data_IF_244875357609
#
_entry.id   IF_244875357609
#
_cell.length_a   1.000
_cell.length_b   1.000
_cell.length_c   1.000
_cell.angle_alpha   90.00
_cell.angle_beta   90.00
_cell.angle_gamma   90.00
#
_symmetry.space_group_name_H-M   'P 1'
#
loop_
_entity.id
_entity.type
_entity.pdbx_description
1 polymer ?
#
# COMPACT_ATOMS: atom_id res chain seq x y z
N UNK A 1 1.35 -19.47 0.90
CA UNK A 1 2.34 -18.62 0.77
C UNK A 1 1.91 -17.89 -1.12
N UNK A 2 2.26 -16.38 -1.14
CA UNK A 2 1.88 -15.76 -1.78
C UNK A 2 2.81 -15.94 -3.32
N UNK A 3 2.49 -16.21 -4.39
CA UNK A 3 2.85 -16.31 -5.68
C UNK A 3 3.01 -15.47 -6.92
N UNK A 4 4.72 -14.82 -7.17
CA UNK A 4 4.56 -13.46 -7.71
C UNK A 4 4.93 -14.35 -8.98
N UNK A 5 5.14 -13.26 -10.00
CA UNK A 5 5.68 -13.30 -11.19
C UNK A 5 6.70 -12.33 -11.78
N UNK A 6 7.97 -12.13 -12.09
CA UNK A 6 8.66 -10.78 -12.50
C UNK A 6 7.61 -10.59 -14.28
N UNK A 7 7.30 -9.76 -14.20
CA UNK A 7 6.55 -8.96 -15.91
C UNK A 7 7.58 -9.21 -16.91
N UNK A 8 8.70 -8.68 -16.82
CA UNK A 8 9.73 -9.28 -17.98
C UNK A 8 10.44 -10.28 -18.62
N UNK A 9 10.12 -11.40 -17.25
CA UNK A 9 11.17 -12.81 -17.70
C UNK A 9 9.73 -13.90 -17.49
N UNK A 10 8.58 -13.22 -16.75
CA UNK A 10 7.68 -14.19 -17.12
C UNK A 10 7.51 -15.33 -15.70
N UNK A 11 8.67 -15.39 -14.98
CA UNK A 11 9.33 -16.37 -13.98
C UNK A 11 9.03 -15.91 -13.21
N UNK A 12 8.56 -17.07 -11.92
CA UNK A 12 7.60 -17.44 -10.96
C UNK A 12 8.82 -17.40 -9.64
N UNK A 13 7.80 -16.46 -9.06
CA UNK A 13 8.78 -15.99 -7.40
C UNK A 13 8.02 -16.53 -6.34
N UNK A 14 8.74 -17.49 -5.36
CA UNK A 14 7.95 -17.53 -4.03
C UNK A 14 8.70 -17.08 -2.97
N UNK A 15 7.79 -15.51 -2.50
CA UNK A 15 8.45 -14.89 -1.76
C UNK A 15 7.85 -15.50 -0.08
N UNK A 16 8.47 -16.06 0.96
CA UNK A 16 7.93 -15.73 2.34
C UNK A 16 8.16 -14.59 3.16
N UNK A 17 7.24 -13.53 2.91
CA UNK A 17 6.85 -12.72 4.14
C UNK A 17 7.17 -12.84 5.74
N UNK A 18 7.98 -12.41 6.05
CA UNK A 18 8.12 -12.58 7.61
C UNK A 18 7.88 -11.33 8.16
N UNK A 19 7.97 -10.09 7.84
CA UNK A 19 7.86 -8.47 7.93
C UNK A 19 7.57 -7.89 7.15
N UNK A 20 6.16 -7.48 7.82
CA UNK A 20 5.48 -6.16 7.07
C UNK A 20 5.60 -5.05 7.47
N UNK A 21 6.01 -4.03 6.33
CA UNK A 21 6.32 -2.80 7.37
C UNK A 21 5.27 -2.17 6.14
N UNK A 22 4.67 -0.93 7.02
CA UNK A 22 3.70 -0.08 6.32
C UNK A 22 4.10 1.53 6.32
N UNK A 23 4.64 2.61 5.49
CA UNK A 23 5.27 3.78 5.78
C UNK A 23 3.95 4.24 6.08
N UNK A 24 3.15 4.81 7.03
CA UNK A 24 2.59 6.07 7.46
C UNK A 24 3.25 7.14 7.49
N UNK A 25 2.26 8.33 6.75
CA UNK A 25 2.50 9.86 6.47
C UNK A 25 4.20 9.68 5.62
N UNK A 26 3.41 9.14 4.38
CA UNK A 26 5.33 9.19 3.33
C UNK A 26 4.74 10.14 2.19
N UNK A 27 4.04 10.82 2.52
CA UNK A 27 4.32 12.40 1.35
C UNK A 27 5.40 13.16 1.85
N UNK A 28 6.04 13.29 0.45
CA UNK A 28 7.07 14.03 0.21
C UNK A 28 7.09 15.72 0.68
N UNK A 29 5.92 16.02 0.67
CA UNK A 29 5.65 17.32 0.91
C UNK A 29 5.36 17.68 2.55
N UNK A 30 6.40 17.85 3.28
CA UNK A 30 6.37 17.88 4.55
C UNK A 30 5.16 19.62 5.27
N UNK A 31 5.04 20.30 4.14
CA UNK A 31 3.99 21.41 4.86
C UNK A 31 2.18 20.79 4.98
N UNK A 32 1.88 20.06 3.99
CA UNK A 32 0.90 19.43 3.75
C UNK A 32 0.71 18.10 5.01
N UNK A 33 1.98 17.31 5.55
CA UNK A 33 1.96 16.56 6.14
C UNK A 33 1.39 16.93 7.63
N UNK A 34 2.32 17.57 8.04
CA UNK A 34 2.30 18.69 8.99
C UNK A 34 0.48 19.17 9.20
N UNK A 35 0.08 19.69 8.34
CA UNK A 35 -1.29 20.23 8.24
C UNK A 35 -2.01 19.28 8.27
N UNK A 36 -2.56 17.94 7.64
CA UNK A 36 -3.12 17.04 8.10
C UNK A 36 -3.18 16.14 9.52
N UNK A 37 -1.57 16.22 9.88
CA UNK A 37 -1.68 15.89 11.41
C UNK A 37 -2.76 16.42 12.34
N UNK A 38 -2.32 18.41 11.68
CA UNK A 38 -3.40 18.96 12.93
C UNK A 38 -4.42 19.17 12.82
N UNK A 39 -4.98 18.44 11.53
CA UNK A 39 -6.62 18.44 11.10
C UNK A 39 -7.24 16.96 11.67
N UNK A 40 -6.27 16.16 11.96
CA UNK A 40 -6.27 14.73 12.84
C UNK A 40 -6.27 15.13 14.02
N UNK A 41 -5.61 16.02 14.96
CA UNK A 41 -4.99 16.56 16.67
C UNK A 41 -6.70 16.85 16.53
N UNK A 42 -7.31 17.41 16.14
CA UNK A 42 -8.44 18.42 15.99
C UNK A 42 -9.67 17.72 16.31
N UNK A 43 -9.45 16.49 15.92
CA UNK A 43 -10.41 15.09 15.81
C UNK A 43 -10.17 14.14 16.62
N UNK A 44 -9.00 14.37 17.90
CA UNK A 44 -8.94 13.80 19.25
C UNK A 44 -7.46 12.37 18.27
N UNK A 45 -7.25 12.33 17.30
CA UNK A 45 -6.32 11.58 16.75
C UNK A 45 -4.72 11.59 17.19
N UNK A 46 -4.17 11.15 17.67
CA UNK A 46 -2.82 11.07 18.24
C UNK A 46 -1.71 11.46 16.92
N UNK A 47 -1.12 12.51 16.93
CA UNK A 47 -0.53 12.72 16.00
C UNK A 47 1.06 11.68 16.23
N UNK A 48 1.82 11.10 14.97
CA UNK A 48 2.19 10.31 14.83
C UNK A 48 3.92 10.72 15.72
N UNK A 49 4.72 9.80 16.08
CA UNK A 49 5.99 10.03 16.83
C UNK A 49 7.38 10.70 15.66
N UNK A 50 6.87 10.19 14.54
CA UNK A 50 8.03 10.53 13.86
C UNK A 50 6.91 10.28 12.06
N UNK A 51 8.04 11.55 11.70
CA UNK A 51 6.99 11.26 10.13
C UNK A 51 8.77 10.82 8.94
N UNK A 52 8.35 9.40 7.85
CA UNK A 52 7.41 8.71 8.09
C UNK A 52 7.37 7.66 9.18
N UNK A 53 6.48 6.87 9.66
CA UNK A 53 6.23 6.32 10.90
C UNK A 53 6.10 5.13 10.17
N UNK A 54 6.75 3.92 10.41
CA UNK A 54 6.76 2.34 10.23
C UNK A 54 6.37 1.67 10.91
N UNK A 55 4.88 1.14 10.35
CA UNK A 55 4.03 0.53 11.20
C UNK A 55 4.65 -1.16 10.76
N UNK A 56 4.49 -2.10 12.22
CA UNK A 56 4.47 -3.28 11.47
C UNK A 56 3.33 -4.07 11.93
N UNK A 57 3.08 -5.15 10.89
CA UNK A 57 2.14 -5.47 11.05
C UNK A 57 2.66 -7.31 10.80
N UNK A 58 1.74 -8.45 11.09
CA UNK A 58 2.12 -9.79 10.29
C UNK A 58 2.40 -9.73 9.38
N UNK A 59 2.99 -10.94 8.67
CA UNK A 59 3.84 -10.66 7.20
C UNK A 59 2.40 -11.29 6.80
N UNK A 60 1.80 -12.73 7.13
CA UNK A 60 0.93 -13.43 6.55
C UNK A 60 -0.18 -12.19 5.89
N UNK A 61 -0.61 -11.23 6.37
CA UNK A 61 -1.30 -10.69 5.92
C UNK A 61 -1.55 -9.54 4.54
N UNK A 62 0.15 -10.16 3.97
CA UNK A 62 0.37 -9.84 2.42
C UNK A 62 -0.61 -11.32 1.44
N UNK A 63 -1.03 -10.55 0.84
CA UNK A 63 -1.99 -11.95 -0.36
C UNK A 63 -2.38 -11.57 -1.50
N UNK A 64 -1.82 -12.51 -2.23
CA UNK A 64 -2.18 -12.06 -3.93
C UNK A 64 -3.70 -12.40 -4.45
N UNK A 65 -4.86 -13.18 -2.95
CA UNK A 65 -5.62 -13.32 -3.31
C UNK A 65 -6.76 -12.22 -3.67
N UNK A 66 -7.59 -12.53 -5.06
CA UNK A 66 -9.03 -11.81 -5.41
C UNK A 66 -10.23 -11.30 -4.38
N UNK A 67 -10.27 -12.01 -3.24
CA UNK A 67 -10.83 -11.70 -2.23
C UNK A 67 -10.24 -11.72 -0.55
N UNK A 68 -10.90 -10.78 0.04
CA UNK A 68 -10.51 -10.49 1.31
C UNK A 68 -11.74 -10.44 2.50
N UNK A 69 -11.43 -10.95 3.38
CA UNK A 69 -12.93 -10.63 4.62
C UNK A 69 -12.43 -9.64 5.50
N UNK A 70 -13.45 -9.10 6.16
CA UNK A 70 -12.90 -7.83 6.92
C UNK A 70 -14.11 -8.36 7.86
N UNK A 71 -14.10 -7.57 9.10
CA UNK A 71 -15.09 -7.52 9.97
C UNK A 71 -15.77 -6.22 10.21
N UNK A 72 -16.76 -6.36 9.95
CA UNK A 72 -18.06 -5.39 10.14
C UNK A 72 -18.34 -4.51 8.79
N UNK A 73 -18.48 -3.52 8.48
CA UNK A 73 -18.93 -2.74 7.28
C UNK A 73 -17.56 -1.63 7.18
N UNK A 74 -16.68 -0.88 8.01
CA UNK A 74 -16.11 0.13 8.01
C UNK A 74 -14.86 -0.18 7.63
N UNK A 75 -14.25 -1.06 6.86
CA UNK A 75 -13.18 -0.89 6.07
C UNK A 75 -12.86 -0.31 4.87
N UNK A 76 -11.43 0.38 4.14
CA UNK A 76 -11.48 0.75 3.00
C UNK A 76 -10.13 0.28 2.37
N UNK A 77 -9.67 0.36 0.99
CA UNK A 77 -8.55 0.37 0.78
C UNK A 77 -7.83 1.39 0.34
N UNK A 78 -6.39 1.54 -0.18
CA UNK A 78 -5.82 2.57 0.16
C UNK A 78 -4.27 2.27 -1.07
N UNK A 79 -5.13 2.72 -2.22
CA UNK A 79 -3.84 2.43 -3.58
C UNK A 79 -2.19 2.44 -3.29
N UNK A 80 -1.11 2.10 -2.57
CA UNK A 80 -0.01 1.45 -2.80
C UNK A 80 1.26 1.19 -3.47
N UNK A 81 2.24 1.32 -3.64
CA UNK A 81 3.74 0.71 -4.33
C UNK A 81 3.93 0.12 -2.97
N UNK A 82 4.18 -1.36 -3.21
CA UNK A 82 4.42 -2.23 -2.66
C UNK A 82 6.12 -2.86 -3.15
N UNK A 83 7.04 -2.68 -2.06
CA UNK A 83 8.69 -3.08 -2.10
C UNK A 83 8.50 -4.57 -1.53
N UNK A 84 8.92 -5.55 -2.26
CA UNK A 84 9.42 -6.98 -1.82
C UNK A 84 10.63 -7.08 -1.62
N UNK A 85 11.31 -7.49 -0.90
CA UNK A 85 13.03 -7.95 -0.68
C UNK A 85 13.16 -9.50 -1.30
N UNK A 86 13.92 -9.31 -1.87
CA UNK A 86 14.08 -10.98 -2.66
C UNK A 86 16.00 -11.33 -3.11
N UNK A 87 16.10 -12.69 -2.95
CA UNK A 87 17.53 -12.81 -3.37
C UNK A 87 18.04 -12.50 -4.68
N UNK A 88 16.99 -11.70 -5.52
CA UNK A 88 17.55 -10.84 -6.78
C UNK A 88 17.50 -9.03 -6.58
N UNK A 89 17.13 -8.82 -5.42
CA UNK A 89 16.94 -7.56 -5.21
C UNK A 89 15.42 -7.09 -4.81
N UNK A 90 15.35 -5.89 -4.69
CA UNK A 90 14.00 -5.21 -4.43
C UNK A 90 13.51 -5.55 -5.63
N UNK A 91 11.95 -6.14 -5.47
CA UNK A 91 11.11 -5.69 -6.24
C UNK A 91 9.59 -4.68 -6.06
N UNK A 92 9.00 -4.64 -7.55
CA UNK A 92 8.07 -3.44 -6.81
C UNK A 92 6.38 -3.93 -7.23
N UNK A 93 5.40 -3.65 -7.04
CA UNK A 93 4.31 -4.13 -6.77
C UNK A 93 3.10 -3.29 -6.39
N UNK A 94 2.35 -3.20 -7.01
CA UNK A 94 0.86 -2.51 -6.47
C UNK A 94 0.20 -3.55 -5.38
N UNK A 95 -0.42 -2.45 -4.64
CA UNK A 95 -1.25 -3.46 -3.61
C UNK A 95 -2.13 -2.53 -2.83
N UNK A 96 -2.72 -3.14 -1.60
CA UNK A 96 -3.57 -2.51 -0.90
C UNK A 96 -3.13 -1.91 0.14
N UNK A 97 -3.10 -0.99 1.20
CA UNK A 97 -2.95 -0.86 2.85
C UNK A 97 -4.34 -0.79 3.05
N UNK A 98 -5.37 -2.10 2.81
CA UNK A 98 -6.54 -2.08 3.30
C UNK A 98 -6.81 -2.43 5.39
N UNK A 99 -7.38 -1.32 5.74
CA UNK A 99 -7.47 -0.89 6.41
C UNK A 99 -8.90 -0.84 7.71
N UNK A 100 -9.29 -0.84 8.85
CA UNK A 100 -10.63 -0.77 9.57
C UNK A 100 -10.67 0.44 9.62
N UNK A 101 -11.67 1.93 9.34
CA UNK A 101 -11.76 2.80 10.00
C UNK A 101 -12.05 3.17 10.90
N UNK A 102 -12.94 2.64 11.90
CA UNK A 102 -13.38 2.69 13.27
C UNK A 102 -12.25 2.18 14.10
N UNK A 103 -11.00 1.39 13.83
CA UNK A 103 -10.54 0.69 14.26
C UNK A 103 -9.39 1.99 14.34
N UNK A 104 -8.94 2.31 13.63
CA UNK A 104 -8.74 3.55 12.91
C UNK A 104 -8.25 4.77 14.16
N UNK A 105 -9.81 5.19 14.48
CA UNK A 105 -9.76 6.09 15.07
C UNK A 105 -9.35 5.92 16.83
N UNK A 106 -9.16 4.92 16.97
CA UNK A 106 -8.42 4.71 18.35
C UNK A 106 -6.92 4.24 18.49
N UNK A 107 -6.43 3.41 17.02
CA UNK A 107 -5.51 2.82 16.82
C UNK A 107 -5.08 2.61 15.21
N UNK A 108 -3.92 3.77 14.92
CA UNK A 108 -3.45 2.91 13.66
C UNK A 108 -2.95 1.79 13.03
N UNK A 109 -2.50 1.43 14.06
CA UNK A 109 -1.14 0.40 14.52
C UNK A 109 -2.32 -1.24 14.40
N UNK A 110 -3.33 -0.80 15.30
CA UNK A 110 -4.08 -2.13 15.25
C UNK A 110 -4.81 -2.07 13.88
N UNK A 111 -6.09 -1.04 13.43
CA UNK A 111 -6.47 -0.87 12.33
C UNK A 111 -6.07 -1.56 10.91
N UNK A 112 -4.66 -1.58 11.00
CA UNK A 112 -3.88 -2.36 9.95
C UNK A 112 -3.51 -3.72 10.11
N UNK A 113 -3.72 -3.81 11.07
CA UNK A 113 -3.08 -5.50 11.83
C UNK A 113 -4.06 -6.22 11.46
N UNK A 114 -5.57 -5.53 11.90
CA UNK A 114 -6.97 -6.47 11.44
C UNK A 114 -6.97 -6.94 10.09
N UNK A 115 -6.62 -5.73 8.87
CA UNK A 115 -6.77 -6.62 7.75
C UNK A 115 -5.91 -7.27 6.55
N UNK A 116 -6.20 -7.82 5.83
CA UNK A 116 -5.42 -8.68 4.92
C UNK A 116 -4.58 -7.18 4.10
N UNK A 117 -3.65 -7.02 3.11
CA UNK A 117 -2.83 -6.34 2.80
C UNK A 117 -3.10 -6.99 0.97
N UNK A 118 -4.03 -7.03 0.53
CA UNK A 118 -3.82 -7.43 -0.76
C UNK A 118 -2.86 -6.34 -2.39
N UNK A 119 -2.25 -7.99 -2.64
CA UNK A 119 -1.23 -7.18 -3.96
C UNK A 119 -1.09 -7.65 -5.47
N UNK A 120 -0.92 -7.13 -6.03
CA UNK A 120 -0.90 -8.07 -7.27
C UNK A 120 0.02 -8.94 -7.78
N UNK A 121 0.04 -9.87 -8.21
CA UNK A 121 1.14 -10.94 -8.31
C UNK A 121 2.70 -10.63 -9.48
N UNK A 122 2.16 -10.00 -9.92
CA UNK A 122 2.87 -9.47 -11.46
C UNK A 122 3.58 -8.44 -10.27
N UNK A 123 5.09 -8.44 -10.72
CA UNK A 123 6.33 -7.45 -10.16
C UNK A 123 6.82 -7.06 -11.47
N UNK A 124 7.66 -5.62 -10.80
CA UNK A 124 8.80 -5.11 -11.77
C UNK A 124 10.45 -5.38 -10.84
N UNK A 125 11.71 -4.95 -11.15
CA UNK A 125 12.53 -4.95 -10.68
C UNK A 125 12.60 -3.31 -10.41
N UNK A 126 13.03 -2.75 -9.37
CA UNK A 126 13.15 -1.97 -8.34
C UNK A 126 14.22 -0.68 -9.50
N UNK A 127 15.32 -1.39 -9.58
CA UNK A 127 16.96 -1.15 -10.52
C UNK A 127 15.92 -0.12 -11.49
N UNK A 128 14.87 -0.93 -12.30
CA UNK A 128 14.70 -0.59 -14.06
C UNK A 128 13.67 0.68 -13.52
N UNK A 129 13.56 1.14 -12.20
CA UNK A 129 12.23 2.05 -12.12
C UNK A 129 13.18 2.89 -11.37
N UNK A 130 14.64 3.18 -11.14
CA UNK A 130 15.29 4.44 -10.32
C UNK A 130 15.21 5.52 -10.93
N UNK A 131 15.16 5.52 -12.27
CA UNK A 131 15.48 6.75 -13.27
C UNK A 131 14.70 7.75 -13.22
N UNK A 132 13.22 7.02 -13.35
CA UNK A 132 11.97 7.30 -13.91
C UNK A 132 10.90 7.36 -12.58
N UNK A 133 11.56 7.16 -11.49
CA UNK A 133 10.58 7.06 -10.16
C UNK A 133 9.13 7.56 -10.33
N UNK A 134 9.13 8.92 -10.48
CA UNK A 134 8.75 10.28 -10.11
C UNK A 134 7.47 10.55 -11.08
N UNK A 135 8.10 9.76 -12.17
CA UNK A 135 6.58 9.39 -14.11
C UNK A 135 6.11 8.43 -13.65
N UNK A 136 6.19 7.55 -12.39
CA UNK A 136 4.70 6.17 -12.35
C UNK A 136 4.23 6.94 -11.58
N UNK A 137 2.44 6.42 -11.92
CA UNK A 137 1.25 6.50 -11.47
C UNK A 137 0.48 5.68 -10.72
N UNK A 138 -0.33 6.25 -9.57
CA UNK A 138 -0.93 5.18 -9.21
C UNK A 138 -2.51 5.47 -9.60
N UNK A 139 -3.30 4.62 -9.60
CA UNK A 139 -4.92 4.87 -9.68
C UNK A 139 -5.34 3.67 -8.73
N UNK A 140 -6.62 3.91 -8.48
CA UNK A 140 -7.22 2.93 -7.82
C UNK A 140 -8.74 2.93 -7.88
N UNK A 141 -9.96 2.45 -8.32
CA UNK A 141 -11.25 2.06 -8.87
C UNK A 141 -12.29 1.14 -7.78
N UNK A 142 -12.83 1.80 -7.05
CA UNK A 142 -14.23 1.85 -5.64
C UNK A 142 -15.67 1.25 -6.59
N UNK A 143 -15.88 -0.10 -5.97
CA UNK A 143 -17.16 -0.33 -6.90
C UNK A 143 -17.77 -0.10 -5.24
N UNK A 144 -18.70 1.04 -5.14
CA UNK A 144 -19.91 1.57 -4.48
C UNK A 144 -20.90 1.61 -4.86
N UNK A 145 -22.06 1.03 -3.99
CA UNK A 145 -23.22 1.10 -4.29
C UNK A 145 -23.36 0.27 -5.29
N UNK A 146 -22.73 -0.18 -6.38
CA UNK A 146 -22.90 -1.01 -7.89
C UNK A 146 -21.71 -0.28 -8.73
N UNK A 147 -21.55 1.40 -8.47
CA UNK A 147 -21.24 1.90 -9.25
C UNK A 147 -19.89 2.22 -9.07
N UNK A 148 -18.86 1.62 -10.27
CA UNK A 148 -17.56 1.86 -10.29
C UNK A 148 -17.09 3.63 -10.35
N UNK A 149 -16.10 3.93 -9.43
CA UNK A 149 -15.57 5.45 -9.53
C UNK A 149 -13.95 5.42 -9.19
N UNK A 150 -13.71 6.27 -9.67
CA UNK A 150 -12.07 6.90 -9.58
C UNK A 150 -11.86 6.83 -8.16
N UNK A 151 -11.43 6.43 -7.63
CA UNK A 151 -11.40 6.53 -6.01
C UNK A 151 -10.01 7.18 -5.52
N UNK A 152 -8.93 6.85 -5.76
CA UNK A 152 -7.67 7.37 -5.86
C UNK A 152 -6.95 7.33 -6.90
N UNK A 153 -6.07 8.81 -7.33
CA UNK A 153 -4.91 8.87 -9.10
C UNK A 153 -4.06 9.90 -8.36
N UNK A 154 -2.97 9.63 -8.91
CA UNK A 154 -1.80 10.50 -8.91
C UNK A 154 -0.37 10.26 -8.94
N UNK A 155 0.45 10.96 -9.15
CA UNK A 155 2.18 11.04 -9.57
C UNK A 155 2.23 10.24 -8.55
N UNK A 156 3.19 9.16 -8.52
CA UNK A 156 3.99 8.68 -7.09
C UNK A 156 5.52 9.80 -6.62
N UNK A 157 5.44 10.66 -7.34
CA UNK A 157 6.31 11.84 -7.19
C UNK A 157 6.12 12.61 -5.50
N UNK A 158 4.41 12.64 -5.20
CA UNK A 158 4.07 13.03 -4.14
C UNK A 158 4.43 12.56 -2.97
N UNK A 159 4.67 11.12 -2.95
CA UNK A 159 5.20 10.36 -2.04
C UNK A 159 7.05 10.25 -1.62
N UNK A 160 7.54 9.97 -0.89
CA UNK A 160 8.66 9.67 -0.38
C UNK A 160 9.33 8.60 -1.51
N UNK A 161 10.26 8.58 -1.88
CA UNK A 161 10.92 7.22 -3.46
C UNK A 161 11.43 6.65 -2.13
N UNK A 162 11.73 5.17 -3.02
CA UNK A 162 11.97 4.16 -1.91
C UNK A 162 13.82 4.57 -1.46
N UNK A 163 14.63 4.90 -1.98
CA UNK A 163 16.06 5.54 -1.65
C UNK A 163 15.69 6.02 -0.25
N UNK A 164 14.74 6.93 -0.17
CA UNK A 164 14.43 8.03 1.33
C UNK A 164 14.10 7.07 2.42
N UNK A 165 12.81 6.15 2.38
CA UNK A 165 12.17 5.52 3.08
C UNK A 165 12.83 4.21 3.71
N UNK A 166 13.54 3.59 2.33
CA UNK A 166 14.74 2.71 2.96
C UNK A 166 15.80 3.05 3.81
N UNK A 167 16.10 4.03 3.62
CA UNK A 167 17.23 5.23 4.16
C UNK A 167 16.75 5.32 5.83
N UNK A 168 15.59 5.86 6.09
CA UNK A 168 15.24 5.96 7.04
C UNK A 168 14.39 4.94 7.87
N UNK A 169 14.12 3.96 7.20
CA UNK A 169 14.12 2.38 7.85
C UNK A 169 15.26 2.11 8.37
N UNK A 170 16.43 2.27 8.08
CA UNK A 170 17.83 2.35 8.82
C UNK A 170 18.50 1.32 7.51
N UNK A 171 18.27 1.00 6.76
CA UNK A 171 18.73 0.03 5.42
C UNK A 171 19.78 0.92 5.02
N UNK A 172 20.98 0.71 5.04
CA UNK A 172 22.22 1.24 4.70
C UNK A 172 22.72 1.22 2.98
N UNK A 173 22.25 -0.15 2.88
CA UNK A 173 22.44 -0.62 1.34
C UNK A 173 21.25 -1.08 0.52
N UNK A 174 19.99 -0.03 1.15
CA UNK A 174 19.37 0.66 0.25
C UNK A 174 18.20 -0.61 -0.82
N UNK A 175 18.49 -1.66 0.09
CA UNK A 175 17.59 -2.60 -0.34
C UNK A 175 17.01 -3.65 0.97
N UNK A 176 15.33 -4.12 0.98
CA UNK A 176 15.19 -4.65 1.79
C UNK A 176 15.24 -6.47 1.52
N UNK A 177 15.79 -7.00 2.52
CA UNK A 177 16.18 -8.20 2.78
C UNK A 177 15.63 -9.38 2.52
N UNK A 178 15.48 -10.60 1.81
CA UNK A 178 14.58 -11.31 1.47
C UNK A 178 13.87 -11.86 2.82
N UNK A 179 12.29 -11.92 2.56
CA UNK A 179 11.29 -12.03 3.74
C UNK A 179 10.43 -10.66 4.63
N UNK A 180 11.38 -9.42 3.84
CA UNK A 180 10.76 -8.13 4.02
C UNK A 180 9.90 -7.61 3.03
N UNK A 181 8.66 -6.88 3.03
CA UNK A 181 7.90 -6.19 2.43
C UNK A 181 7.92 -4.93 2.61
N UNK A 182 6.95 -3.90 2.13
CA UNK A 182 7.07 -2.63 2.12
C UNK A 182 6.00 -2.32 1.56
N UNK A 183 4.44 -1.46 2.11
CA UNK A 183 3.77 -0.61 1.06
C UNK A 183 4.25 1.12 1.92
N UNK A 184 4.29 1.69 0.80
CA UNK A 184 5.39 3.14 0.40
C UNK A 184 4.33 3.83 0.89
N UNK A 185 3.28 3.95 1.54
CA UNK A 185 2.60 5.19 1.54
C UNK A 185 1.27 5.21 0.49
N UNK A 186 0.17 5.98 0.34
CA UNK A 186 -0.53 6.42 -0.58
C UNK A 186 -1.07 7.49 -0.93
N UNK A 187 -1.80 7.98 -1.86
CA UNK A 187 -2.32 9.27 -2.19
C UNK A 187 -3.62 9.36 -1.75
N UNK A 188 -4.02 10.77 -1.51
CA UNK A 188 -5.31 10.89 -1.31
C UNK A 188 -6.67 10.50 -1.92
N UNK A 189 -7.90 10.30 -1.54
CA UNK A 189 -8.87 9.80 -1.89
C UNK A 189 -9.60 10.97 -2.91
N UNK A 190 -10.31 10.84 -3.55
CA UNK A 190 -11.00 11.72 -4.73
C UNK A 190 -12.58 11.55 -3.93
N UNK A 191 -12.62 12.87 -3.23
CA UNK A 191 -14.37 12.96 -2.21
C UNK A 191 -13.49 12.01 -1.01
N UNK A 192 -14.41 11.75 0.11
CA UNK A 192 -14.31 10.72 1.03
C UNK A 192 -14.33 9.43 0.75
N UNK A 193 -13.64 8.91 1.64
CA UNK A 193 -13.02 7.12 2.39
C UNK A 193 -14.61 6.83 2.79
N UNK A 194 -14.41 6.14 2.24
CA UNK A 194 -15.71 5.17 1.58
C UNK A 194 -15.36 3.67 1.70
N UNK A 195 -16.49 2.85 2.10
CA UNK A 195 -16.17 1.08 2.27
C UNK A 195 -16.76 1.03 0.46
N UNK A 196 -16.16 -0.10 0.46
CA UNK A 196 -16.11 -0.05 -1.39
C UNK A 196 -16.45 -2.01 -1.39
N UNK A 197 -17.35 -2.62 -2.72
CA UNK A 197 -17.27 -3.82 -2.42
C UNK A 197 -16.15 -4.49 -3.16
N UNK A 198 -15.48 -3.91 -4.08
CA UNK A 198 -14.16 -4.31 -5.13
C UNK A 198 -12.96 -2.98 -4.98
N UNK A 199 -12.13 -3.50 -5.28
CA UNK A 199 -11.01 -2.07 -5.44
C UNK A 199 -10.46 -3.04 -6.54
N UNK A 200 -10.13 -2.31 -7.33
CA UNK A 200 -8.87 -1.88 -8.75
C UNK A 200 -8.11 -1.55 -8.59
N UNK A 201 -6.70 -1.73 -8.46
CA UNK A 201 -5.29 -1.03 -8.30
C UNK A 201 -4.57 -1.12 -9.53
N UNK A 202 -4.13 -0.02 -10.03
CA UNK A 202 -2.82 -0.02 -10.87
C UNK A 202 -1.95 0.93 -10.37
N UNK A 203 -0.65 0.10 -10.65
CA UNK A 203 0.22 1.51 -11.26
C UNK A 203 0.96 1.04 -12.76
N UNK A 204 1.17 2.68 -13.11
CA UNK A 204 1.32 2.78 -14.44
C UNK A 204 2.67 3.16 -14.73
N UNK A 205 3.68 2.33 -15.36
CA UNK A 205 5.14 3.03 -15.74
C UNK A 205 4.76 3.55 -17.03
N UNK A 206 4.70 4.96 -17.35
CA UNK A 206 4.72 5.69 -18.69
C UNK A 206 5.74 5.83 -19.69
N UNK A 207 7.05 5.58 -18.59
CA UNK A 207 8.45 5.75 -19.93
C UNK A 207 8.49 4.12 -20.26
N UNK A 208 8.22 3.13 -19.90
CA UNK A 208 8.49 2.17 -20.46
C UNK A 208 7.06 1.53 -20.67
N UNK A 209 5.62 1.93 -21.03
CA UNK A 209 4.44 1.91 -21.35
C UNK A 209 3.74 0.47 -20.96
N UNK A 210 4.08 0.47 -19.79
CA UNK A 210 3.71 -0.57 -18.65
C UNK A 210 2.94 -0.63 -17.56
N UNK A 211 2.09 -1.25 -17.11
CA UNK A 211 1.29 -1.47 -16.04
C UNK A 211 1.75 -2.86 -15.44
N UNK A 212 0.98 -2.71 -13.58
CA UNK A 212 0.73 -3.90 -13.15
C UNK A 212 -1.08 -3.19 -12.15
N UNK A 213 -1.31 -4.02 -12.59
CA UNK A 213 -2.82 -4.06 -12.21
C UNK A 213 -3.33 -5.81 -11.14
N UNK A 214 -4.37 -4.85 -10.29
CA UNK A 214 -4.38 -5.85 -9.27
C UNK A 214 -5.86 -5.49 -9.04
N UNK A 215 -6.76 -6.42 -8.53
CA UNK A 215 -8.41 -6.40 -8.09
C UNK A 215 -8.53 -7.12 -7.35
N UNK A 216 -9.54 -6.55 -6.18
CA UNK A 216 -9.97 -7.92 -5.15
C UNK A 216 -11.47 -7.59 -4.59
N UNK A 217 -12.14 -8.74 -4.48
CA UNK A 217 -13.47 -7.97 -3.88
C UNK A 217 -13.38 -8.21 -2.49
N UNK A 218 -14.25 -7.40 -1.63
CA UNK A 218 -14.37 -7.25 0.27
C UNK A 218 -15.74 -7.99 0.24
N UNK A 219 -15.50 -8.76 1.16
CA UNK A 219 -16.35 -9.41 1.81
C UNK A 219 -16.86 -9.22 3.81
N UNK A 220 -18.13 -8.54 3.72
CA UNK A 220 -18.28 -8.11 5.23
C UNK A 220 -18.34 -9.63 5.77
N UNK A 221 -17.53 -9.63 7.13
CA UNK A 221 -18.23 -10.86 8.21
C UNK A 221 -19.10 -10.02 9.57
N UNK A 222 -19.76 -10.66 9.83
CA UNK A 222 -21.09 -10.03 10.97
C UNK A 222 -19.73 -9.71 11.93
N UNK A 223 -20.27 -8.76 12.29
CA UNK A 223 -20.08 -8.24 13.84
C UNK A 223 -21.07 -8.95 14.71
N UNK A 224 -20.35 -10.07 15.63
CA UNK A 224 -21.77 -10.86 16.64
C UNK A 224 -20.83 -10.39 18.15
N UNK A 225 -21.52 -10.17 18.85
CA UNK A 225 -21.40 -9.67 20.22
C UNK A 225 -22.37 -10.59 21.58
#
# INVERSE_FOLDING_TARGET
MPRFRLAETNSTIDLVIEELIIAGWAGREQAGIRQHIEELRALGVNPPSTTPLFYRVAGNLLTTAERIQVLGEASSGEVEVVLLGSPQGTLVGVGSDHTDREAEAWSVAHSKQVCAKPVGPELWRLEELRDHWDDLRLEAWATIDGDQVLYQQGAVSGLLPPDDLLRRLGLRDGQLSPGQAMLCGTLPVRGEVRPAGRLELRLTDPVRERRLDHAYTIQNLPVVS
#
